data_IF_843658923894
#
_entry.id   IF_843658923894
#
_cell.length_a   1.000
_cell.length_b   1.000
_cell.length_c   1.000
_cell.angle_alpha   90.00
_cell.angle_beta   90.00
_cell.angle_gamma   90.00
#
_symmetry.space_group_name_H-M   'P 1'
#
loop_
_entity.id
_entity.type
_entity.pdbx_description
1 polymer ?
#
# COMPACT_ATOMS: atom_id res chain seq x y z
N UNK A 1 56.76 -3.86 33.49
CA UNK A 1 55.20 -3.34 34.04
C UNK A 1 55.09 -3.19 32.30
N UNK A 2 54.31 -4.44 31.51
CA UNK A 2 53.72 -3.70 30.08
C UNK A 2 52.47 -4.28 30.43
N UNK A 3 51.70 -3.11 29.72
CA UNK A 3 50.11 -3.60 30.04
C UNK A 3 50.01 -3.80 28.29
N UNK A 4 49.41 -4.94 28.17
CA UNK A 4 49.18 -5.31 26.97
C UNK A 4 47.38 -4.86 26.74
N UNK A 5 47.30 -4.19 25.10
CA UNK A 5 46.02 -3.14 25.31
C UNK A 5 45.34 -4.71 24.33
N UNK A 6 44.09 -5.12 24.78
CA UNK A 6 43.38 -6.16 24.22
C UNK A 6 42.24 -5.13 23.16
N UNK A 7 43.08 -5.05 21.87
CA UNK A 7 41.86 -4.71 20.93
C UNK A 7 40.62 -5.70 20.82
N UNK A 8 39.59 -5.05 21.87
CA UNK A 8 38.27 -5.78 21.49
C UNK A 8 37.56 -5.31 19.98
N UNK A 9 38.02 -6.29 19.23
CA UNK A 9 37.21 -6.23 18.13
C UNK A 9 36.07 -6.34 17.78
N UNK A 10 35.79 -4.93 17.95
CA UNK A 10 34.35 -4.61 17.88
C UNK A 10 33.88 -4.89 16.56
N UNK A 11 34.18 -5.50 15.51
CA UNK A 11 33.77 -6.01 14.45
C UNK A 11 33.04 -7.00 14.17
N UNK A 12 32.28 -7.50 14.80
CA UNK A 12 30.92 -8.73 15.27
C UNK A 12 29.65 -7.90 14.94
N UNK A 13 29.62 -6.87 15.66
CA UNK A 13 28.46 -5.54 15.25
C UNK A 13 28.10 -4.85 14.32
N UNK A 14 28.49 -4.72 13.10
CA UNK A 14 28.63 -3.95 12.06
C UNK A 14 27.47 -5.23 11.30
N UNK A 15 28.06 -6.44 11.14
CA UNK A 15 27.35 -7.26 10.36
C UNK A 15 25.77 -7.13 10.46
N UNK A 16 25.26 -7.15 11.37
CA UNK A 16 23.47 -6.68 11.78
C UNK A 16 22.77 -6.29 11.00
N UNK A 17 23.27 -4.88 10.16
CA UNK A 17 22.23 -3.84 9.53
C UNK A 17 22.31 -3.85 7.81
N UNK A 18 22.14 -5.70 7.25
CA UNK A 18 21.68 -5.93 6.41
C UNK A 18 20.39 -6.17 6.33
N UNK A 19 19.64 -5.16 6.91
CA UNK A 19 18.08 -5.21 6.96
C UNK A 19 18.08 -5.19 5.17
N UNK A 20 17.79 -5.69 4.00
CA UNK A 20 17.40 -5.33 3.24
C UNK A 20 15.99 -4.69 3.37
N UNK A 21 15.27 -3.58 3.61
CA UNK A 21 13.68 -3.35 3.64
C UNK A 21 13.43 -3.53 2.33
N UNK A 22 12.64 -4.91 2.79
CA UNK A 22 11.47 -4.98 1.41
C UNK A 22 10.44 -3.86 1.10
N UNK A 23 10.84 -2.97 0.68
CA UNK A 23 9.75 -1.47 0.66
C UNK A 23 8.99 -2.56 -0.33
N UNK A 24 7.20 -2.39 0.07
CA UNK A 24 6.33 -2.50 -0.07
C UNK A 24 5.73 -2.28 -1.37
N UNK A 25 6.65 -1.89 -2.38
CA UNK A 25 6.64 -1.32 -3.70
C UNK A 25 5.72 -2.51 -4.58
N UNK A 26 4.64 -1.51 -5.06
CA UNK A 26 3.09 -2.57 -5.90
C UNK A 26 3.87 -2.35 -7.31
N UNK A 27 4.37 -3.68 -8.03
CA UNK A 27 4.54 -3.23 -9.57
C UNK A 27 3.59 -2.76 -10.40
N UNK A 28 3.74 -2.60 -11.32
CA UNK A 28 2.79 -1.63 -12.81
C UNK A 28 2.44 -3.27 -13.11
N UNK A 29 1.02 -3.63 -13.52
CA UNK A 29 0.15 -4.19 -13.63
C UNK A 29 -0.89 -5.01 -12.09
N UNK A 30 0.00 -4.62 -11.00
CA UNK A 30 -1.16 -5.17 -9.75
C UNK A 30 -2.73 -4.73 -10.12
N UNK A 31 -2.86 -5.51 -9.53
CA UNK A 31 -4.41 -5.43 -9.45
C UNK A 31 -4.91 -6.01 -8.02
N UNK A 32 -6.24 -5.50 -7.45
CA UNK A 32 -7.31 -6.11 -6.63
C UNK A 32 -8.30 -5.85 -6.80
N UNK A 33 -9.54 -7.01 -6.29
CA UNK A 33 -10.53 -7.22 -6.87
C UNK A 33 -11.36 -7.13 -5.45
N UNK A 34 -12.67 -6.27 -5.61
CA UNK A 34 -13.34 -5.78 -4.44
C UNK A 34 -13.54 -6.97 -3.72
N UNK A 35 -13.66 -7.06 -2.42
CA UNK A 35 -14.57 -8.45 -1.92
C UNK A 35 -13.21 -9.23 -1.59
N UNK A 36 -12.30 -9.15 -1.84
CA UNK A 36 -11.21 -9.70 -1.34
C UNK A 36 -10.82 -8.95 -0.21
N UNK A 37 -10.05 -9.94 0.73
CA UNK A 37 -9.24 -9.33 1.88
C UNK A 37 -7.36 -8.52 1.82
N UNK A 38 -7.80 -8.60 0.21
CA UNK A 38 -6.49 -7.94 -0.31
C UNK A 38 -6.07 -6.25 -0.43
N UNK A 39 -4.94 -6.08 0.42
CA UNK A 39 -4.71 -4.39 0.24
C UNK A 39 -3.38 -4.30 0.08
N UNK A 40 -2.87 -2.94 -0.52
CA UNK A 40 -1.59 -2.70 -0.61
C UNK A 40 -1.31 -1.99 0.85
N UNK A 41 -0.26 -2.32 1.54
CA UNK A 41 0.02 -1.94 2.93
C UNK A 41 1.45 -1.05 3.43
N UNK A 42 1.21 -0.37 4.11
CA UNK A 42 2.36 0.48 4.41
C UNK A 42 3.60 -0.85 5.22
N UNK A 43 4.63 -0.11 4.79
CA UNK A 43 5.73 -1.10 5.70
C UNK A 43 5.73 -1.33 6.95
N UNK A 44 4.76 -0.64 7.71
CA UNK A 44 4.78 -0.52 9.75
C UNK A 44 3.41 -1.28 9.53
N UNK A 45 2.25 -1.80 7.96
CA UNK A 45 1.13 -2.23 8.09
C UNK A 45 0.11 -1.05 9.62
N UNK A 46 0.26 -0.18 9.35
CA UNK A 46 -0.38 0.47 10.04
C UNK A 46 -1.59 1.31 9.02
N UNK A 47 -1.21 1.69 7.82
CA UNK A 47 -2.09 1.96 6.85
C UNK A 47 -2.36 1.36 5.71
N UNK A 48 -3.52 1.10 4.93
CA UNK A 48 -3.46 0.13 3.62
C UNK A 48 -4.27 1.02 3.20
N UNK A 49 -4.41 0.97 1.73
CA UNK A 49 -5.07 1.42 0.51
C UNK A 49 -5.66 -0.07 -0.44
N UNK A 50 -6.91 0.00 -0.64
CA UNK A 50 -7.88 -0.84 -1.34
C UNK A 50 -8.98 -0.04 -0.97
N UNK A 51 -10.11 -1.54 -1.86
CA UNK A 51 -11.52 -1.64 -0.99
C UNK A 51 -11.82 -1.48 0.41
N UNK A 52 -11.90 -0.75 0.53
CA UNK A 52 -13.14 -0.40 2.18
C UNK A 52 -14.26 -0.62 1.97
N UNK A 53 -14.82 -1.85 2.70
CA UNK A 53 -15.57 -2.80 2.41
C UNK A 53 -17.02 -1.43 3.38
N UNK A 54 -18.45 -1.21 3.13
CA UNK A 54 -19.30 -0.38 3.45
C UNK A 54 -20.58 -1.28 4.35
N UNK A 55 -21.16 -1.37 5.05
CA UNK A 55 -22.29 -1.85 5.49
C UNK A 55 -23.46 -2.10 4.71
N UNK A 56 -23.41 -1.48 3.42
CA UNK A 56 -24.14 -1.67 2.43
C UNK A 56 -23.98 -2.95 1.07
N UNK A 57 -22.79 -3.50 1.51
CA UNK A 57 -21.97 -4.18 0.71
C UNK A 57 -21.28 -3.94 0.13
N UNK A 58 -21.74 -2.82 -0.39
CA UNK A 58 -20.67 -2.46 -1.22
C UNK A 58 -19.03 -1.65 -1.10
N UNK A 59 -18.21 -1.18 -1.67
CA UNK A 59 -16.94 -0.63 -1.06
C UNK A 59 -16.49 0.64 -2.04
N UNK A 60 -15.78 1.60 -1.06
CA UNK A 60 -14.59 2.74 -1.43
C UNK A 60 -13.67 2.30 -1.99
N UNK A 61 -12.79 2.58 -3.01
CA UNK A 61 -11.43 2.59 -2.91
C UNK A 61 -10.94 3.98 -1.79
N UNK A 62 -9.64 3.02 -1.22
CA UNK A 62 -9.75 4.67 0.16
C UNK A 62 -8.33 3.74 1.04
N UNK A 63 -7.85 4.64 1.73
CA UNK A 63 -6.96 4.73 2.86
C UNK A 63 -7.54 4.50 3.86
N UNK A 64 -7.21 3.44 4.92
CA UNK A 64 -7.30 3.38 6.32
C UNK A 64 -6.65 3.02 7.24
N UNK A 65 -6.79 3.38 8.45
CA UNK A 65 -6.03 2.51 9.55
C UNK A 65 -6.08 0.83 9.76
N UNK A 66 -5.29 0.36 9.25
CA UNK A 66 -5.20 -1.20 9.28
C UNK A 66 -4.83 -2.18 10.87
N UNK A 67 -4.77 -1.25 11.81
CA UNK A 67 -4.32 -2.15 13.19
C UNK A 67 -5.16 -2.48 13.81
N UNK A 68 -6.18 -0.96 13.50
CA UNK A 68 -7.15 -0.79 14.83
C UNK A 68 -8.41 -1.50 14.23
N UNK A 69 -8.86 -2.36 15.01
CA UNK A 69 -11.01 -3.54 14.99
C UNK A 69 -11.76 -2.34 13.80
N UNK A 70 -12.04 -0.96 14.52
CA UNK A 70 -13.00 -0.45 13.84
C UNK A 70 -12.13 0.28 12.94
N UNK A 71 -11.37 -0.24 12.00
CA UNK A 71 -10.67 0.41 10.93
C UNK A 71 -11.53 1.79 10.18
N UNK A 72 -10.85 2.61 10.55
CA UNK A 72 -10.96 4.20 10.51
C UNK A 72 -10.99 4.55 9.16
N UNK A 73 -11.11 4.93 8.01
CA UNK A 73 -11.38 5.77 6.76
C UNK A 73 -10.83 6.74 6.91
N UNK A 74 -9.51 6.97 6.40
CA UNK A 74 -9.08 8.89 6.44
C UNK A 74 -9.21 9.35 5.14
N UNK A 75 -9.50 8.66 4.25
CA UNK A 75 -9.90 8.88 2.33
C UNK A 75 -10.06 8.67 2.03
N UNK A 76 -11.11 8.50 0.35
CA UNK A 76 -11.42 8.15 -0.27
C UNK A 76 -11.69 8.09 -1.43
N UNK A 77 -11.67 7.63 -2.22
CA UNK A 77 -11.90 7.65 -4.14
C UNK A 77 -13.08 8.03 -4.09
N UNK A 78 -14.38 9.06 -5.14
CA UNK A 78 -15.37 9.33 -5.52
C UNK A 78 -16.23 8.40 -4.54
N UNK A 79 -16.39 8.67 -3.29
CA UNK A 79 -17.34 8.44 -2.00
C UNK A 79 -18.64 8.45 -2.50
N UNK A 80 -18.77 9.35 -3.71
CA UNK A 80 -20.72 9.02 -4.16
C UNK A 80 -20.89 7.98 -4.74
N UNK A 81 -20.02 6.97 -5.47
CA UNK A 81 -20.41 6.34 -5.94
C UNK A 81 -19.43 4.85 -5.98
N UNK A 82 -19.84 4.05 -4.61
CA UNK A 82 -19.29 2.93 -4.35
C UNK A 82 -19.26 2.01 -5.30
N UNK A 83 -18.15 1.57 -5.64
CA UNK A 83 -18.08 -0.15 -6.05
C UNK A 83 -18.69 -1.52 -5.51
N UNK A 84 -19.23 -1.57 -6.90
CA UNK A 84 -19.83 -3.30 -6.64
C UNK A 84 -18.51 -4.67 -6.28
N UNK A 85 -18.91 -5.62 -5.77
CA UNK A 85 -18.01 -6.53 -5.10
C UNK A 85 -17.93 -7.22 -7.01
N UNK A 86 -16.69 -7.26 -7.20
CA UNK A 86 -15.57 -7.97 -8.43
C UNK A 86 -15.39 -6.80 -8.81
N UNK A 87 -15.70 -5.19 -9.10
CA UNK A 87 -14.79 -4.27 -9.34
C UNK A 87 -13.54 -4.47 -8.95
N UNK A 88 -12.48 -3.75 -9.81
CA UNK A 88 -10.87 -3.70 -9.77
C UNK A 88 -10.56 -2.53 -9.49
N UNK A 89 -9.30 -2.59 -8.83
CA UNK A 89 -8.70 -1.33 -8.53
C UNK A 89 -7.28 -1.59 -9.46
N UNK A 90 -6.80 -0.75 -10.34
CA UNK A 90 -5.87 -1.47 -11.10
C UNK A 90 -4.35 0.10 -11.13
N UNK A 91 -2.96 -0.49 -10.89
CA UNK A 91 -1.91 0.40 -11.06
C UNK A 91 -1.98 -0.59 -12.28
N UNK A 92 -2.00 0.44 -13.70
CA UNK A 92 -1.86 0.10 -14.97
C UNK A 92 -0.34 0.08 -15.64
N UNK A 93 0.09 -0.98 -16.58
CA UNK A 93 1.04 -0.79 -17.24
C UNK A 93 1.74 0.56 -17.28
N UNK A 94 0.67 1.49 -17.88
CA UNK A 94 1.30 2.77 -18.14
C UNK A 94 0.80 3.81 -17.05
N UNK A 95 0.98 3.33 -15.83
CA UNK A 95 1.64 4.15 -14.45
C UNK A 95 0.00 4.85 -13.79
N UNK A 96 -1.21 4.19 -14.64
CA UNK A 96 -2.25 4.88 -14.19
C UNK A 96 -2.76 4.22 -12.67
N UNK A 97 -3.79 5.06 -11.82
CA UNK A 97 -4.57 4.37 -10.50
C UNK A 97 -6.15 4.43 -11.35
N UNK A 98 -6.61 3.29 -11.79
CA UNK A 98 -7.74 3.12 -12.00
C UNK A 98 -8.84 2.24 -10.96
N UNK A 99 -10.07 2.59 -11.28
CA UNK A 99 -11.26 1.76 -10.50
C UNK A 99 -11.88 1.76 -11.67
N UNK A 100 -12.09 0.05 -12.20
CA UNK A 100 -12.77 -0.51 -13.22
C UNK A 100 -14.01 -1.00 -12.09
N UNK A 101 -15.22 -0.89 -12.84
CA UNK A 101 -16.52 -1.14 -11.79
C UNK A 101 -16.96 -2.04 -12.92
N UNK A 102 -17.89 -3.04 -12.35
CA UNK A 102 -18.40 -4.12 -12.67
C UNK A 102 -19.03 -3.91 -13.80
N UNK A 103 -19.87 -2.61 -14.44
CA UNK A 103 -20.76 -2.42 -15.43
C UNK A 103 -19.85 -2.43 -16.52
N UNK A 104 -18.24 -2.10 -16.63
CA UNK A 104 -17.46 -1.39 -17.68
C UNK A 104 -16.88 -0.14 -17.35
N UNK A 105 -17.52 0.58 -16.64
CA UNK A 105 -17.20 1.89 -15.73
C UNK A 105 -15.59 2.04 -15.68
N UNK A 106 -15.21 3.10 -15.80
CA UNK A 106 -13.58 3.15 -15.78
C UNK A 106 -13.45 4.44 -14.96
N UNK A 107 -12.83 4.71 -13.93
CA UNK A 107 -12.68 6.08 -13.18
C UNK A 107 -10.89 6.25 -12.63
N UNK A 108 -10.36 7.03 -13.57
CA UNK A 108 -9.29 7.21 -13.32
C UNK A 108 -9.06 8.16 -11.85
N UNK A 109 -8.50 7.29 -10.89
CA UNK A 109 -7.65 8.00 -9.80
C UNK A 109 -6.94 9.15 -9.99
N UNK A 110 -5.66 8.75 -10.22
CA UNK A 110 -5.02 9.43 -10.84
C UNK A 110 -4.06 8.87 -12.26
N UNK A 111 -3.70 10.00 -13.30
CA UNK A 111 -3.15 9.91 -14.59
C UNK A 111 -2.04 9.27 -14.62
N UNK A 112 -0.94 9.40 -13.35
CA UNK A 112 0.29 9.11 -13.45
C UNK A 112 0.81 8.84 -14.31
N UNK A 113 1.78 9.89 -14.19
CA UNK A 113 3.07 10.23 -14.95
C UNK A 113 4.70 10.01 -15.03
N UNK A 114 4.89 8.94 -15.62
CA UNK A 114 5.82 8.53 -15.46
C UNK A 114 6.39 7.60 -14.21
N UNK A 115 4.85 6.96 -13.52
CA UNK A 115 5.51 5.76 -12.30
C UNK A 115 5.31 4.31 -12.79
N UNK A 116 6.33 4.45 -11.91
CA UNK A 116 7.30 3.02 -12.37
C UNK A 116 6.60 1.98 -10.80
N UNK A 117 5.89 2.39 -10.07
CA UNK A 117 5.44 1.50 -8.97
C UNK A 117 4.80 2.26 -7.91
N UNK A 118 4.16 1.94 -7.04
CA UNK A 118 3.04 2.54 -6.49
C UNK A 118 3.63 2.01 -4.70
N UNK A 119 3.50 2.89 -3.60
CA UNK A 119 3.92 2.13 -2.47
C UNK A 119 2.92 2.94 -1.63
N UNK A 120 2.22 2.20 -0.51
CA UNK A 120 1.76 3.32 0.69
C UNK A 120 2.97 3.18 1.67
N UNK A 121 3.16 4.47 2.60
CA UNK A 121 3.68 4.85 3.01
C UNK A 121 3.39 4.73 4.19
N UNK A 122 3.99 5.03 5.50
CA UNK A 122 3.87 5.52 7.10
C UNK A 122 3.10 6.72 7.17
N UNK A 123 3.44 7.75 6.50
CA UNK A 123 3.28 8.72 6.69
C UNK A 123 1.35 9.42 6.47
N UNK A 124 0.65 8.08 5.68
CA UNK A 124 -0.27 7.93 5.25
C UNK A 124 -0.74 8.66 3.78
N UNK A 125 0.41 8.65 2.95
CA UNK A 125 0.46 8.89 1.37
C UNK A 125 0.47 7.44 0.91
N UNK A 126 -0.47 7.61 -0.29
CA UNK A 126 0.22 6.61 -1.21
C UNK A 126 0.45 7.01 -2.54
N UNK A 127 2.02 6.95 -2.83
CA UNK A 127 2.52 7.34 -3.99
C UNK A 127 2.67 6.08 -5.26
N UNK A 128 2.73 6.96 -6.25
CA UNK A 128 2.63 6.64 -7.60
C UNK A 128 3.82 6.96 -8.40
#
# INVERSE_FOLDING_TARGET
>A
MAASYFLFSCLPFLLFFLCSDAENTIPLGSSIVAGTNLSWRSHSGYFAFAFYPLITGSYLVGIWFHKIPEKTLVWSAKRNEPAQIGSTLNLTLSGQQVLAYTNGNLFSISNGTNTRSALMQDDRNFIL
#
